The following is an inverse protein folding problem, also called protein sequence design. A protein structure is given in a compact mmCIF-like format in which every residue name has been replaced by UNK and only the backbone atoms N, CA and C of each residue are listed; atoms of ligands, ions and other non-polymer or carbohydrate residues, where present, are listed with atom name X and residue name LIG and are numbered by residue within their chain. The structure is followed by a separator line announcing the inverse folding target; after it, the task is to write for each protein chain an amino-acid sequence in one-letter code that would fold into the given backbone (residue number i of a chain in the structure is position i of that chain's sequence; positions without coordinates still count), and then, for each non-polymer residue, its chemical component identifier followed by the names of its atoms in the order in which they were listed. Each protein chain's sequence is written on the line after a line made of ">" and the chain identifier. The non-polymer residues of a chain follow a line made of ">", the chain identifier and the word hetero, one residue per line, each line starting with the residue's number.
data_IF_220447009502
#
_entry.id   IF_220447009502
#
_cell.length_a   1.000
_cell.length_b   1.000
_cell.length_c   1.000
_cell.angle_alpha   90.00
_cell.angle_beta   90.00
_cell.angle_gamma   90.00
#
_symmetry.space_group_name_H-M   'P 1'
#
loop_
_entity.id
_entity.type
_entity.pdbx_description
1 polymer ?
#
# COMPACT_ATOMS: atom_id res chain seq x y z
N UNK A 1 1.31 -14.76 -7.71
CA UNK A 1 0.67 -13.89 -6.99
C UNK A 1 -0.65 -14.84 -6.31
N UNK A 2 -0.24 -15.74 -5.34
CA UNK A 2 -1.31 -16.95 -5.32
C UNK A 2 -3.00 -15.97 -4.71
N UNK A 3 -3.92 -17.05 -4.94
CA UNK A 3 -5.01 -16.95 -4.43
C UNK A 3 -5.36 -16.32 -3.03
N UNK A 4 -4.41 -16.94 -1.83
CA UNK A 4 -4.24 -16.64 -0.77
C UNK A 4 -4.06 -15.09 -0.96
N UNK A 5 -3.67 -13.96 -1.59
CA UNK A 5 -4.05 -12.58 -1.22
C UNK A 5 -5.46 -12.15 -1.95
N UNK A 6 -6.25 -12.24 -2.56
CA UNK A 6 -7.75 -12.14 -2.99
C UNK A 6 -8.39 -12.29 -1.72
N UNK A 7 -8.19 -13.72 -1.07
CA UNK A 7 -8.54 -14.21 -0.14
C UNK A 7 -8.30 -13.50 1.57
N UNK A 8 -7.83 -12.78 1.35
CA UNK A 8 -6.81 -12.11 2.75
C UNK A 8 -7.81 -10.51 2.18
N UNK A 9 -7.51 -10.14 1.18
CA UNK A 9 -7.92 -8.66 0.68
C UNK A 9 -9.27 -9.11 0.87
N UNK A 10 -10.16 -10.13 0.76
CA UNK A 10 -11.59 -10.39 0.91
C UNK A 10 -12.11 -10.42 2.64
N UNK A 11 -11.46 -10.73 3.27
CA UNK A 11 -11.55 -10.58 4.73
C UNK A 11 -11.28 -9.27 5.36
N UNK A 12 -10.27 -9.14 4.63
CA UNK A 12 -9.98 -7.41 5.29
C UNK A 12 -11.44 -6.79 4.40
N UNK A 13 -11.66 -6.40 3.43
CA UNK A 13 -12.85 -5.81 3.11
C UNK A 13 -13.69 -6.21 4.27
N UNK A 14 -14.32 -7.38 4.26
CA UNK A 14 -15.52 -7.51 4.73
C UNK A 14 -15.73 -7.44 6.18
N UNK A 15 -14.74 -7.38 6.96
CA UNK A 15 -14.41 -7.99 8.47
C UNK A 15 -14.21 -6.94 9.07
N UNK A 16 -13.24 -5.74 8.27
CA UNK A 16 -12.86 -4.58 9.05
C UNK A 16 -12.71 -3.44 8.55
N UNK A 17 -13.04 -2.91 7.28
CA UNK A 17 -12.88 -2.11 6.48
C UNK A 17 -14.12 -1.30 6.73
N UNK A 18 -15.72 -1.89 6.97
CA UNK A 18 -16.91 -0.83 6.70
C UNK A 18 -17.15 -0.03 7.59
N UNK A 19 -16.11 0.32 8.83
CA UNK A 19 -16.41 0.82 9.53
C UNK A 19 -15.47 2.12 9.40
N UNK A 20 -14.57 2.17 9.07
CA UNK A 20 -13.59 3.08 8.35
C UNK A 20 -13.39 3.78 7.15
N UNK A 21 -14.02 3.27 6.01
CA UNK A 21 -14.44 3.85 4.99
C UNK A 21 -15.32 4.56 4.35
N UNK A 22 -15.66 5.83 3.63
CA UNK A 22 -17.26 6.09 2.99
C UNK A 22 -17.61 5.23 2.63
N UNK A 23 -19.14 4.89 2.35
CA UNK A 23 -19.93 4.22 1.96
C UNK A 23 -19.55 3.48 0.37
N UNK A 24 -19.50 4.79 -0.27
CA UNK A 24 -19.16 4.64 -1.57
C UNK A 24 -17.21 4.00 -1.75
N UNK A 25 -16.92 4.32 -1.05
CA UNK A 25 -15.12 3.40 -0.69
C UNK A 25 -15.26 2.59 -0.77
N UNK A 26 -15.86 1.42 0.15
CA UNK A 26 -15.86 0.62 1.09
C UNK A 26 -16.61 -0.18 -0.49
N UNK A 27 -18.05 -0.25 -0.66
CA UNK A 27 -18.26 -0.89 -2.15
C UNK A 27 -17.50 -0.75 -3.61
N UNK A 28 -16.49 0.66 -3.46
CA UNK A 28 -15.62 0.38 -4.64
C UNK A 28 -14.32 -0.52 -4.27
N UNK A 29 -14.04 -0.61 -3.04
CA UNK A 29 -13.07 -1.56 -2.72
C UNK A 29 -14.02 -3.43 -2.94
N UNK A 30 -14.38 -3.16 -2.39
CA UNK A 30 -15.62 -4.49 -2.31
C UNK A 30 -15.15 -5.35 -3.65
N UNK A 31 -15.95 -4.61 -4.94
CA UNK A 31 -15.98 -4.93 -6.19
C UNK A 31 -14.76 -4.93 -6.59
N UNK A 32 -13.65 -4.13 -6.53
CA UNK A 32 -12.60 -4.20 -7.17
C UNK A 32 -11.77 -5.79 -6.14
N UNK A 33 -12.19 -5.56 -5.08
CA UNK A 33 -11.68 -7.17 -4.62
C UNK A 33 -12.04 -8.80 -5.08
N UNK A 34 -13.60 -8.41 -5.99
CA UNK A 34 -14.56 -9.71 -6.26
C UNK A 34 -13.94 -9.35 -7.93
N UNK A 35 -13.58 -8.41 -8.10
CA UNK A 35 -12.95 -8.44 -9.55
C UNK A 35 -11.62 -9.13 -9.77
N UNK A 36 -10.80 -8.73 -8.50
CA UNK A 36 -9.21 -9.47 -8.07
C UNK A 36 -9.98 -11.01 -8.07
N UNK A 37 -10.44 -11.50 -7.58
CA UNK A 37 -10.55 -12.56 -7.50
C UNK A 37 -11.12 -13.45 -8.49
N UNK A 38 -11.75 -12.91 -9.51
CA UNK A 38 -12.24 -13.85 -10.68
C UNK A 38 -11.27 -13.79 -11.67
N UNK A 39 -9.83 -12.84 -11.55
CA UNK A 39 -8.84 -12.33 -12.26
C UNK A 39 -7.29 -12.95 -11.73
N UNK A 40 -6.87 -13.26 -10.72
CA UNK A 40 -5.71 -13.26 -10.07
C UNK A 40 -5.10 -14.44 -10.64
N UNK A 41 -6.00 -15.68 -10.86
CA UNK A 41 -5.79 -16.90 -11.44
C UNK A 41 -5.53 -16.78 -12.97
N UNK A 42 -5.45 -15.57 -13.76
CA UNK A 42 -4.67 -14.92 -14.66
C UNK A 42 -3.48 -15.03 -14.34
N UNK A 43 -2.96 -15.25 -15.44
CA UNK A 43 -1.49 -14.86 -15.83
C UNK A 43 -1.46 -13.47 -15.73
N UNK A 44 -2.23 -12.89 -16.41
CA UNK A 44 -2.45 -11.18 -16.55
C UNK A 44 -3.85 -10.75 -15.60
N UNK A 45 -3.33 -9.61 -14.78
CA UNK A 45 -4.57 -8.78 -14.00
C UNK A 45 -4.08 -7.64 -13.96
N UNK A 46 -5.01 -6.83 -13.28
CA UNK A 46 -4.82 -5.89 -13.42
C UNK A 46 -5.79 -5.21 -12.02
N UNK A 47 -5.53 -4.48 -10.64
CA UNK A 47 -6.30 -4.05 -10.02
C UNK A 47 -6.27 -2.67 -9.45
N UNK A 48 -6.81 -1.29 -10.09
CA UNK A 48 -7.06 -0.38 -10.16
C UNK A 48 -8.15 0.16 -9.09
N UNK A 49 -8.03 1.25 -8.36
CA UNK A 49 -8.75 1.93 -7.56
C UNK A 49 -8.27 3.70 -8.04
N UNK A 50 -9.06 4.32 -8.74
CA UNK A 50 -8.74 5.36 -9.45
C UNK A 50 -9.20 6.38 -8.92
N UNK A 51 -8.19 7.75 -9.44
CA UNK A 51 -8.52 9.00 -8.74
C UNK A 51 -9.49 9.34 -8.66
N UNK A 52 -10.38 9.64 -9.63
CA UNK A 52 -11.86 10.01 -9.65
C UNK A 52 -12.89 9.34 -8.35
N UNK A 53 -12.55 8.26 -7.91
CA UNK A 53 -13.00 7.43 -7.00
C UNK A 53 -12.09 6.46 -6.06
N UNK A 54 -11.06 7.53 -5.17
CA UNK A 54 -10.29 7.39 -4.53
C UNK A 54 -11.19 6.15 -3.12
N UNK A 55 -10.29 5.66 -2.64
CA UNK A 55 -10.85 5.04 -1.74
C UNK A 55 -10.25 5.88 0.30
N UNK A 56 -11.82 6.70 0.42
CA UNK A 56 -12.18 7.70 1.17
C UNK A 56 -12.36 6.95 2.57
N UNK A 57 -11.33 7.39 3.73
CA UNK A 57 -11.81 7.08 5.03
C UNK A 57 -12.59 8.12 5.63
N UNK A 58 -13.55 7.65 6.41
CA UNK A 58 -14.30 8.66 7.10
C UNK A 58 -13.73 9.64 8.02
N UNK A 59 -13.81 10.59 8.22
CA UNK A 59 -13.60 11.81 8.89
C UNK A 59 -12.77 11.32 10.14
N UNK A 60 -11.83 11.38 10.62
CA UNK A 60 -11.44 11.16 11.85
C UNK A 60 -11.55 12.73 12.81
N UNK A 61 -11.19 11.83 14.06
CA UNK A 61 -11.42 13.60 15.00
C UNK A 61 -10.37 15.02 14.74
N UNK A 62 -9.68 14.78 13.89
CA UNK A 62 -8.45 16.12 13.41
C UNK A 62 -9.27 16.74 12.20
N UNK A 63 -10.40 16.11 11.39
CA UNK A 63 -11.40 16.66 10.49
C UNK A 63 -10.32 16.76 9.12
N UNK A 64 -9.06 15.61 9.34
CA UNK A 64 -8.60 15.03 7.68
C UNK A 64 -9.53 14.45 6.84
N UNK A 65 -9.19 14.19 5.53
CA UNK A 65 -9.29 12.98 4.75
C UNK A 65 -8.31 12.86 4.14
N UNK A 66 -8.42 11.03 4.02
CA UNK A 66 -7.43 10.50 3.49
C UNK A 66 -7.93 9.56 2.87
N UNK A 67 -7.56 9.70 1.25
CA UNK A 67 -7.33 9.11 -0.08
C UNK A 67 -6.40 8.02 -0.40
N UNK A 68 -6.68 6.77 -0.34
CA UNK A 68 -6.26 6.05 -1.29
C UNK A 68 -6.23 5.69 -2.70
N UNK A 69 -5.44 5.51 -3.15
CA UNK A 69 -5.38 5.48 -4.73
C UNK A 69 -4.71 4.20 -5.60
N UNK A 70 -5.06 3.61 -6.52
CA UNK A 70 -3.69 1.90 -6.16
C UNK A 70 -3.95 1.52 -7.69
N UNK A 71 -2.79 1.08 -8.37
CA UNK A 71 -2.92 0.56 -10.04
C UNK A 71 -1.60 -0.69 -9.71
N UNK A 72 -2.32 -1.81 -9.67
CA UNK A 72 -1.12 -2.92 -9.42
C UNK A 72 -1.71 -3.71 -10.89
N UNK A 73 -0.54 -4.00 -11.71
CA UNK A 73 -0.76 -4.53 -13.23
C UNK A 73 0.49 -6.00 -12.89
N UNK A 74 -0.47 -7.23 -13.20
CA UNK A 74 0.97 -8.52 -12.84
C UNK A 74 0.42 -9.07 -14.85
N UNK A 75 1.56 -9.17 -15.13
CA UNK A 75 1.94 -10.10 -16.43
C UNK A 75 2.86 -11.24 -16.32
N UNK A 76 2.46 -12.37 -16.44
CA UNK A 76 2.89 -13.42 -16.67
C UNK A 76 3.37 -13.96 -14.34
N UNK A 77 2.70 -13.62 -13.82
CA UNK A 77 2.91 -13.72 -12.12
C UNK A 77 3.90 -12.68 -11.71
N UNK A 78 4.64 -11.71 -12.43
CA UNK A 78 5.34 -10.72 -11.73
C UNK A 78 4.64 -9.63 -11.89
N UNK A 79 4.83 -8.89 -11.18
CA UNK A 79 4.23 -7.06 -11.06
C UNK A 79 5.02 -6.41 -11.78
N UNK A 80 3.92 -5.89 -13.09
CA UNK A 80 5.12 -5.12 -14.30
C UNK A 80 4.40 -3.78 -13.45
N UNK A 81 3.98 -2.99 -13.04
CA UNK A 81 3.41 -1.79 -12.73
C UNK A 81 2.73 -1.93 -11.05
N UNK A 82 3.40 -1.05 -10.43
CA UNK A 82 2.59 -0.81 -9.09
C UNK A 82 2.60 0.61 -8.73
N UNK A 83 1.77 1.49 -8.56
CA UNK A 83 1.20 2.88 -8.25
C UNK A 83 0.72 2.88 -7.18
N UNK A 84 1.03 3.08 -6.11
CA UNK A 84 -0.12 3.97 -4.54
C UNK A 84 0.14 5.05 -4.55
N UNK A 85 -0.89 5.76 -4.10
CA UNK A 85 -0.74 7.13 -3.91
C UNK A 85 -1.97 7.22 -2.67
N UNK A 86 -1.51 7.41 -1.52
CA UNK A 86 -2.08 8.28 -0.14
C UNK A 86 -2.14 9.76 0.03
N UNK A 87 -3.49 10.36 -0.54
CA UNK A 87 -3.21 11.98 0.25
C UNK A 87 -3.84 12.24 1.58
N UNK A 88 -3.44 13.11 2.36
CA UNK A 88 -3.57 13.61 3.18
C UNK A 88 -4.51 14.87 3.00
N UNK A 89 -5.56 15.32 3.32
CA UNK A 89 -6.40 16.80 2.55
C UNK A 89 -7.19 17.33 3.89
N UNK A 90 -6.67 18.57 4.24
CA UNK A 90 -7.05 19.29 5.68
C UNK A 90 -9.13 19.65 5.12
N UNK A 91 -9.87 19.38 4.98
CA UNK A 91 -10.89 19.85 5.55
C UNK A 91 -11.37 20.93 5.78
N UNK A 92 -10.62 21.79 6.37
CA UNK A 92 -11.04 23.54 6.33
C UNK A 92 -11.43 24.27 5.09
N UNK A 93 -12.45 24.80 5.14
CA UNK A 93 -13.09 26.01 4.27
C UNK A 93 -12.34 25.73 2.75
N UNK A 94 -11.03 25.41 2.21
CA UNK A 94 -10.68 24.98 1.37
C UNK A 94 -9.84 23.92 1.44
N UNK A 95 -10.11 22.90 0.75
CA UNK A 95 -9.20 21.40 0.87
C UNK A 95 -8.05 21.90 0.02
N UNK A 96 -6.94 21.80 1.13
CA UNK A 96 -5.88 21.84 0.76
C UNK A 96 -4.54 20.16 1.33
N UNK A 97 -4.32 19.98 -0.13
CA UNK A 97 -3.08 18.66 0.41
C UNK A 97 -2.08 19.29 1.82
N UNK A 98 -2.22 18.36 2.70
CA UNK A 98 -0.77 18.74 3.72
C UNK A 98 -0.04 17.55 3.24
N UNK A 99 -0.78 16.45 3.01
CA UNK A 99 0.69 15.51 2.69
C UNK A 99 0.07 15.18 1.66
N UNK A 100 1.23 14.32 0.46
CA UNK A 100 1.47 13.43 -0.67
C UNK A 100 2.37 12.09 -0.13
N UNK A 101 1.70 11.04 -0.45
CA UNK A 101 3.01 9.80 -0.56
C UNK A 101 2.72 8.91 -1.86
N UNK A 102 3.84 9.11 -2.56
CA UNK A 102 3.61 8.10 -3.75
C UNK A 102 4.56 6.74 -3.80
N UNK A 103 4.09 5.76 -3.89
CA UNK A 103 4.96 4.79 -3.90
C UNK A 103 4.37 3.57 -5.54
N UNK A 104 5.31 3.99 -6.47
CA UNK A 104 5.49 3.62 -7.75
C UNK A 104 6.51 3.01 -8.31
N UNK A 105 6.76 2.40 -9.05
CA UNK A 105 7.22 1.11 -10.17
C UNK A 105 7.94 2.62 -10.79
N UNK A 106 9.11 2.73 -11.32
CA UNK A 106 9.60 3.44 -12.49
C UNK A 106 9.63 3.20 -13.55
N UNK A 107 9.45 3.53 -14.65
CA UNK A 107 9.40 3.39 -16.63
C UNK A 107 10.48 2.57 -17.00
N UNK A 108 10.30 1.31 -17.02
CA UNK A 108 11.79 0.48 -17.49
C UNK A 108 12.30 1.30 -18.82
N UNK A 109 12.45 2.16 -19.00
CA UNK A 109 13.15 3.05 -20.06
C UNK A 109 14.17 3.85 -19.14
N UNK A 110 14.08 4.31 -18.39
CA UNK A 110 14.63 4.39 -16.93
C UNK A 110 15.64 3.46 -16.85
N UNK A 111 16.68 2.60 -17.28
CA UNK A 111 17.27 1.54 -17.06
C UNK A 111 18.16 0.69 -16.05
N UNK A 112 18.00 1.70 -15.18
CA UNK A 112 19.24 1.53 -13.49
C UNK A 112 18.47 1.49 -12.20
N UNK A 113 17.61 1.73 -11.74
CA UNK A 113 16.93 1.58 -10.42
C UNK A 113 15.40 1.02 -10.42
N UNK A 114 14.77 0.10 -9.52
CA UNK A 114 13.95 0.11 -9.24
C UNK A 114 13.52 1.90 -8.26
N UNK A 115 12.26 2.27 -7.90
CA UNK A 115 12.08 2.26 -6.68
C UNK A 115 10.87 3.56 -6.04
N UNK A 116 9.90 2.98 -4.96
CA UNK A 116 8.72 3.95 -4.71
C UNK A 116 9.83 5.35 -3.57
N UNK A 117 9.12 6.18 -4.41
CA UNK A 117 9.49 7.54 -3.96
C UNK A 117 8.12 8.11 -3.22
N UNK A 118 8.40 9.07 -2.23
CA UNK A 118 7.94 9.73 -1.49
C UNK A 118 8.23 10.84 -2.20
N UNK A 119 6.83 12.04 -2.94
CA UNK A 119 6.97 13.48 -2.92
C UNK A 119 6.40 14.16 -2.15
N UNK A 120 7.70 14.48 -1.74
CA UNK A 120 7.38 16.02 -0.74
C UNK A 120 8.19 16.87 -2.23
N UNK A 121 7.59 18.51 -2.50
CA UNK A 121 8.55 19.36 -2.87
C UNK A 121 9.59 19.54 -3.24
N UNK A 122 10.45 19.11 -1.95
CA UNK A 122 11.82 18.58 -2.12
C UNK A 122 12.78 17.75 -1.64
N UNK A 123 12.11 16.61 -1.65
CA UNK A 123 12.41 14.90 -1.03
C UNK A 123 13.25 14.17 -1.58
N UNK A 124 13.69 13.20 -0.47
CA UNK A 124 14.95 12.58 -0.77
C UNK A 124 14.68 11.41 -1.07
N UNK A 125 15.18 10.75 -2.39
CA UNK A 125 14.86 9.70 -3.04
C UNK A 125 14.74 8.01 -1.99
N UNK A 126 14.16 8.12 -1.12
CA UNK A 126 14.70 7.08 -0.12
C UNK A 126 13.74 5.75 -0.55
N UNK A 127 14.64 4.29 -0.71
CA UNK A 127 14.18 3.35 -1.28
C UNK A 127 12.87 2.91 -0.12
N UNK A 128 11.79 2.38 -0.05
CA UNK A 128 10.80 2.74 0.86
C UNK A 128 10.29 1.19 0.90
N UNK A 129 10.08 0.37 2.04
CA UNK A 129 9.77 -1.11 1.72
C UNK A 129 8.20 -0.94 1.33
N UNK A 130 8.16 -2.29 0.23
CA UNK A 130 6.99 -2.67 -0.42
C UNK A 130 5.60 -2.72 0.41
N UNK A 131 4.57 -1.96 -0.04
CA UNK A 131 3.37 -1.89 0.39
C UNK A 131 2.12 -1.99 -0.45
N UNK A 132 1.37 -2.91 0.20
CA UNK A 132 0.26 -3.11 -0.61
C UNK A 132 -0.82 -2.38 0.10
N UNK A 133 -2.00 -2.27 -0.19
CA UNK A 133 -3.37 -1.89 0.26
C UNK A 133 -3.95 -2.22 1.69
N UNK A 134 -3.16 -3.79 2.14
CA UNK A 134 -3.78 -4.21 3.40
C UNK A 134 -2.53 -3.35 4.52
N UNK A 135 -1.16 -3.43 4.22
CA UNK A 135 -0.10 -2.79 4.91
C UNK A 135 -0.41 -1.17 4.69
N UNK A 136 -0.95 -0.20 3.68
CA UNK A 136 -1.34 1.38 3.73
C UNK A 136 -2.61 0.82 4.54
N UNK A 137 -3.36 0.60 4.76
CA UNK A 137 -4.46 0.81 5.70
C UNK A 137 -4.15 0.34 7.13
N UNK A 138 -3.32 -0.37 7.15
CA UNK A 138 -2.98 -0.23 8.67
C UNK A 138 -2.21 0.61 9.45
N UNK A 139 -1.01 1.09 8.31
CA UNK A 139 -0.40 2.81 8.42
C UNK A 139 -1.49 3.82 8.66
N UNK A 140 -2.65 3.95 7.73
CA UNK A 140 -3.70 4.71 7.94
C UNK A 140 -3.76 4.74 9.36
N UNK A 141 -4.34 3.62 9.68
CA UNK A 141 -5.27 3.56 11.28
C UNK A 141 -4.74 3.62 12.23
N UNK A 142 -3.19 3.41 12.32
CA UNK A 142 -2.13 3.76 12.94
C UNK A 142 -2.11 4.80 13.36
N UNK A 143 -1.95 5.49 12.27
CA UNK A 143 -1.72 7.17 12.50
C UNK A 143 -2.46 7.89 12.56
N UNK A 144 -4.15 7.89 11.82
CA UNK A 144 -5.27 8.72 12.18
C UNK A 144 -6.18 8.43 12.82
N UNK A 145 -6.04 7.01 13.15
CA UNK A 145 -7.25 6.34 13.91
C UNK A 145 -6.89 5.45 15.38
N UNK A 146 -5.99 6.26 16.17
CA UNK A 146 -5.20 5.13 16.80
C UNK A 146 -6.24 4.37 17.78
N UNK A 147 -7.29 4.99 18.41
CA UNK A 147 -8.34 4.42 19.46
C UNK A 147 -8.53 3.22 19.01
N UNK A 148 -9.25 3.30 17.77
CA UNK A 148 -9.80 2.13 16.68
C UNK A 148 -8.75 1.07 16.31
N UNK A 149 -7.83 1.52 15.85
CA UNK A 149 -6.27 0.68 15.58
C UNK A 149 -5.98 0.38 16.36
N UNK A 150 -6.11 0.36 17.77
CA UNK A 150 -5.56 -0.03 19.30
C UNK A 150 -6.37 -1.66 19.04
N UNK A 151 -7.82 -1.37 19.10
CA UNK A 151 -8.96 -2.35 19.45
C UNK A 151 -8.57 -3.47 18.48
N UNK A 152 -8.62 -2.67 16.95
CA UNK A 152 -7.95 -3.63 15.76
C UNK A 152 -7.15 -4.74 15.56
N UNK A 153 -5.43 -4.18 16.12
CA UNK A 153 -4.80 -4.96 16.07
C UNK A 153 -4.59 -5.44 17.99
N UNK A 154 -5.70 -5.45 18.88
CA UNK A 154 -6.15 -7.13 19.41
C UNK A 154 -6.66 -8.12 18.62
N UNK A 155 -7.22 -7.66 18.04
CA UNK A 155 -8.23 -8.87 17.26
C UNK A 155 -7.11 -9.70 16.39
N UNK A 156 -7.38 -10.80 16.35
CA UNK A 156 -6.15 -12.24 16.35
C UNK A 156 -6.34 -12.25 14.51
N UNK A 157 -7.57 -11.95 14.11
CA UNK A 157 -7.91 -12.00 12.33
C UNK A 157 -6.71 -11.02 11.94
N UNK A 158 -7.27 -9.69 12.61
CA UNK A 158 -6.77 -8.69 11.55
C UNK A 158 -5.00 -8.54 11.75
N UNK A 159 -4.46 -9.13 12.87
CA UNK A 159 -3.17 -9.43 12.88
C UNK A 159 -2.80 -10.57 12.12
N UNK A 160 -3.47 -11.28 11.83
CA UNK A 160 -3.21 -12.66 10.62
C UNK A 160 -3.25 -11.84 9.30
N UNK A 161 -3.97 -11.16 9.02
CA UNK A 161 -4.26 -10.51 7.44
C UNK A 161 -2.94 -9.80 7.08
N UNK A 162 -2.40 -8.72 8.34
CA UNK A 162 -1.03 -7.74 8.55
C UNK A 162 -0.12 -8.68 8.03
N UNK A 163 0.39 -9.74 8.86
CA UNK A 163 1.46 -10.37 9.01
C UNK A 163 1.45 -10.89 7.37
N UNK A 164 0.51 -11.63 7.48
CA UNK A 164 0.63 -12.40 5.85
C UNK A 164 1.09 -11.25 4.91
N UNK A 165 0.45 -10.29 4.87
CA UNK A 165 0.90 -9.44 3.72
C UNK A 165 2.47 -8.90 3.91
N UNK A 166 2.49 -8.61 4.97
CA UNK A 166 4.51 -8.58 5.67
C UNK A 166 5.08 -9.95 5.17
N UNK A 167 4.75 -10.60 5.26
CA UNK A 167 5.85 -11.81 4.75
C UNK A 167 5.21 -11.89 2.94
N UNK A 168 4.37 -11.49 2.47
CA UNK A 168 4.38 -11.29 0.93
C UNK A 168 5.14 -10.01 0.17
N UNK A 169 4.77 -8.88 0.71
CA UNK A 169 5.37 -7.72 0.29
C UNK A 169 6.72 -7.23 0.93
N UNK A 170 7.29 -7.63 2.36
CA UNK A 170 8.15 -7.07 3.15
C UNK A 170 9.12 -7.99 3.49
N UNK A 171 9.10 -9.38 3.49
CA UNK A 171 10.33 -9.84 4.20
C UNK A 171 11.74 -9.89 3.62
N UNK A 172 11.07 -10.25 2.07
CA UNK A 172 12.48 -10.42 1.39
C UNK A 172 13.38 -8.84 1.59
N UNK A 173 12.90 -7.44 1.44
CA UNK A 173 12.89 -6.02 1.49
C UNK A 173 13.86 -6.16 2.88
N UNK A 174 13.26 -6.58 3.94
CA UNK A 174 14.17 -6.38 5.30
C UNK A 174 15.32 -7.70 5.34
N UNK A 175 15.00 -9.04 5.04
CA UNK A 175 16.19 -9.82 4.91
C UNK A 175 17.06 -8.98 3.63
N UNK A 176 16.95 -8.45 2.63
CA UNK A 176 18.11 -7.66 2.14
C UNK A 176 18.70 -6.87 2.98
N UNK A 177 18.06 -5.83 3.66
CA UNK A 177 18.75 -4.91 4.38
C UNK A 177 19.14 -5.09 5.60
N UNK A 178 19.06 -6.67 6.07
CA UNK A 178 19.50 -7.17 7.00
C UNK A 178 20.99 -7.73 6.74
N UNK A 179 20.60 -8.39 5.49
CA UNK A 179 22.41 -8.94 4.86
C UNK A 179 23.30 -8.08 4.61
N UNK A 180 23.06 -6.92 3.94
CA UNK A 180 24.15 -5.68 3.72
C UNK A 180 24.23 -5.27 5.07
N UNK A 181 23.50 -4.67 6.17
CA UNK A 181 23.85 -4.64 6.90
C UNK A 181 25.44 -5.74 8.11
N UNK A 182 25.22 -6.92 8.24
CA UNK A 182 25.70 -7.83 8.69
C UNK A 182 26.77 -8.55 7.87
N UNK A 183 26.48 -8.09 6.53
CA UNK A 183 27.91 -9.08 5.78
C UNK A 183 28.97 -8.00 5.36
N UNK A 184 29.07 -6.62 6.31
CA UNK A 184 30.48 -5.66 6.14
C UNK A 184 30.34 -5.61 4.32
N UNK A 185 29.38 -4.91 3.84
CA UNK A 185 29.49 -4.76 2.48
C UNK A 185 30.37 -3.22 2.45
N UNK A 186 31.26 -3.21 1.42
CA UNK A 186 31.74 -2.12 0.84
C UNK A 186 30.70 -0.91 0.48
N UNK A 187 29.70 -1.16 0.40
CA UNK A 187 28.60 -0.19 -0.32
C UNK A 187 27.76 -0.40 1.43
N UNK A 188 27.24 1.06 1.10
CA UNK A 188 26.13 1.60 2.27
C UNK A 188 24.72 0.32 1.53
N UNK A 189 23.75 0.48 3.30
CA UNK A 189 22.20 0.10 2.48
C UNK A 189 21.65 0.80 1.58
N UNK A 190 22.14 1.92 1.02
CA UNK A 190 21.49 2.64 0.14
C UNK A 190 21.74 2.87 -1.30
N UNK A 191 23.37 2.66 -1.62
CA UNK A 191 23.75 1.91 -2.65
C UNK A 191 23.49 0.68 -3.33
N UNK A 192 23.12 0.07 -1.80
CA UNK A 192 22.63 -1.54 -1.76
C UNK A 192 21.76 -1.46 -2.38
N UNK A 193 20.16 -0.68 -1.82
CA UNK A 193 18.87 -0.87 -2.28
C UNK A 193 18.16 -0.09 -3.68
N UNK A 194 19.71 1.03 -3.96
CA UNK A 194 19.69 1.36 -5.12
C UNK A 194 19.48 0.54 -6.26
N UNK A 195 20.83 -0.42 -6.35
CA UNK A 195 21.22 -1.09 -7.31
C UNK A 195 20.57 -2.51 -7.14
N UNK A 196 20.19 -2.67 -6.11
CA UNK A 196 19.03 -4.38 -6.43
C UNK A 196 18.09 -4.05 -7.71
N UNK A 197 17.89 -5.11 -8.40
CA UNK A 197 16.96 -5.05 -9.76
C UNK A 197 15.50 -5.50 -8.98
#
# INVERSE_FOLDING_TARGET
>A
MDDKYAIQLQRFTLAYMKEYLEPGSYSTLLDKVRSLKNHILKEDWTFVIPRDHPLTFIKNDSNLQIDITCMIVVHENSIKKHNIELRVLSIEDNPKVKFKFHIDQKDPKLKDHPWYHLQMEDSPRFPFPPMDIILLCEFVLVNFFHKKSEDLRRDGGWRNIVINSQHLFQKEYYHMCNNCIDNNSDATLMEHLFNYP
#
